data_IF_312397022586
#
_entry.id   IF_312397022586
#
_cell.length_a   1.000
_cell.length_b   1.000
_cell.length_c   1.000
_cell.angle_alpha   90.00
_cell.angle_beta   90.00
_cell.angle_gamma   90.00
#
_symmetry.space_group_name_H-M   'P 1'
#
loop_
_entity.id
_entity.type
_entity.pdbx_description
1 polymer ?
#
# COMPACT_ATOMS: atom_id res chain seq x y z
N UNK A 1 -52.14 -10.20 20.97
CA UNK A 1 -51.11 -11.12 21.97
C UNK A 1 -50.50 -11.96 20.62
N UNK A 2 -50.69 -12.16 19.05
CA UNK A 2 -50.47 -13.00 18.03
C UNK A 2 -48.72 -12.09 17.41
N UNK A 3 -49.62 -11.03 17.67
CA UNK A 3 -48.70 -10.46 16.85
C UNK A 3 -47.64 -10.44 17.33
N UNK A 4 -46.85 -9.94 18.34
CA UNK A 4 -45.56 -10.33 19.50
C UNK A 4 -44.95 -11.42 19.28
N UNK A 5 -45.65 -12.58 19.21
CA UNK A 5 -45.43 -14.46 18.59
C UNK A 5 -44.85 -14.33 17.46
N UNK A 6 -45.48 -13.59 17.02
CA UNK A 6 -44.58 -13.47 15.17
C UNK A 6 -43.19 -13.06 15.33
N UNK A 7 -43.27 -11.45 15.81
CA UNK A 7 -41.90 -11.05 15.86
C UNK A 7 -40.93 -11.25 16.22
N UNK A 8 -40.97 -12.11 17.73
CA UNK A 8 -40.05 -12.97 18.26
C UNK A 8 -39.55 -14.17 17.77
N UNK A 9 -40.00 -14.98 17.21
CA UNK A 9 -39.67 -15.79 16.27
C UNK A 9 -39.13 -15.26 15.45
N UNK A 10 -39.43 -14.23 14.45
CA UNK A 10 -38.50 -13.77 13.19
C UNK A 10 -37.17 -13.14 13.79
N UNK A 11 -37.44 -12.08 14.92
CA UNK A 11 -36.39 -12.25 15.45
C UNK A 11 -35.31 -12.85 15.81
N UNK A 12 -35.33 -14.13 16.38
CA UNK A 12 -34.99 -15.59 16.47
C UNK A 12 -34.24 -16.25 14.74
N UNK A 13 -34.79 -16.24 14.28
CA UNK A 13 -34.70 -16.48 13.06
C UNK A 13 -33.84 -15.96 11.92
N UNK A 14 -34.32 -14.64 12.36
CA UNK A 14 -32.91 -13.40 11.62
C UNK A 14 -31.55 -13.23 12.39
N UNK A 15 -31.59 -13.77 14.02
CA UNK A 15 -30.39 -14.20 14.50
C UNK A 15 -29.55 -15.39 14.43
N UNK A 16 -30.38 -16.58 13.60
CA UNK A 16 -30.10 -17.52 13.50
C UNK A 16 -29.67 -17.60 11.69
N UNK A 17 -30.29 -16.74 11.14
CA UNK A 17 -29.82 -16.71 10.22
C UNK A 17 -28.51 -15.79 9.77
N UNK A 18 -27.89 -14.86 10.41
CA UNK A 18 -26.99 -14.49 10.25
C UNK A 18 -26.05 -15.17 11.14
N UNK A 19 -25.96 -16.27 11.16
CA UNK A 19 -24.98 -17.51 11.85
C UNK A 19 -23.66 -16.45 12.78
N UNK A 20 -23.97 -15.59 13.27
CA UNK A 20 -22.62 -14.95 13.57
C UNK A 20 -22.68 -15.15 15.73
N UNK A 21 -23.57 -15.34 16.12
CA UNK A 21 -23.78 -15.43 17.58
C UNK A 21 -23.34 -17.32 17.81
N UNK A 22 -23.74 -17.93 17.10
CA UNK A 22 -23.72 -19.53 17.40
C UNK A 22 -21.84 -19.83 16.68
N UNK A 23 -21.44 -19.46 15.32
CA UNK A 23 -19.72 -19.19 15.48
C UNK A 23 -18.94 -19.21 16.46
N UNK A 24 -19.79 -18.02 17.43
CA UNK A 24 -18.65 -17.83 18.75
C UNK A 24 -18.60 -19.15 19.89
N UNK A 25 -19.45 -19.44 20.07
CA UNK A 25 -19.25 -20.91 20.32
C UNK A 25 -18.98 -22.06 20.13
N UNK A 26 -18.42 -21.92 18.33
CA UNK A 26 -17.79 -23.08 18.44
C UNK A 26 -18.39 -24.44 18.05
N UNK A 27 -20.20 -23.93 17.98
CA UNK A 27 -21.37 -24.96 17.94
C UNK A 27 -21.86 -24.40 16.01
N UNK A 28 -21.79 -26.09 15.53
CA UNK A 28 -22.44 -26.16 14.38
C UNK A 28 -23.99 -26.09 14.22
N UNK A 29 -24.95 -25.27 14.02
CA UNK A 29 -26.21 -25.48 14.44
C UNK A 29 -27.27 -26.18 12.86
N UNK A 30 -27.89 -26.67 13.24
CA UNK A 30 -28.49 -27.47 12.10
C UNK A 30 -29.84 -26.57 12.02
N UNK A 31 -30.07 -26.09 11.05
CA UNK A 31 -30.63 -25.18 10.44
C UNK A 31 -32.14 -26.17 10.38
N UNK A 32 -32.99 -24.55 11.04
CA UNK A 32 -34.97 -24.75 11.59
C UNK A 32 -34.72 -25.85 12.74
N UNK A 33 -33.53 -26.09 13.48
CA UNK A 33 -33.39 -26.88 14.72
C UNK A 33 -33.45 -25.37 16.22
N UNK A 34 -34.47 -24.42 15.93
CA UNK A 34 -34.51 -23.21 17.13
C UNK A 34 -36.09 -23.24 17.59
N UNK A 35 -35.80 -23.12 18.95
CA UNK A 35 -37.05 -22.89 19.75
C UNK A 35 -36.90 -21.70 20.74
N UNK A 36 -38.15 -21.18 20.78
CA UNK A 36 -37.99 -20.10 21.56
C UNK A 36 -39.33 -20.15 23.08
N UNK A 37 -38.79 -20.18 23.98
CA UNK A 37 -40.03 -20.72 25.23
C UNK A 37 -40.29 -19.19 25.53
N UNK A 38 -41.28 -18.81 25.37
CA UNK A 38 -42.25 -17.50 25.91
C UNK A 38 -42.17 -17.25 27.60
N UNK A 39 -42.43 -18.67 27.93
CA UNK A 39 -42.35 -18.23 29.90
C UNK A 39 -41.04 -18.00 30.73
N UNK A 40 -40.25 -18.88 29.98
CA UNK A 40 -38.90 -18.18 30.82
C UNK A 40 -37.67 -17.75 30.04
N UNK A 41 -37.90 -16.94 28.91
CA UNK A 41 -37.46 -15.99 27.38
C UNK A 41 -36.02 -16.80 27.14
N UNK A 42 -36.09 -18.18 27.17
CA UNK A 42 -35.14 -19.06 26.78
C UNK A 42 -35.02 -19.21 25.37
N UNK A 43 -33.89 -19.06 24.59
CA UNK A 43 -33.70 -19.43 23.62
C UNK A 43 -33.04 -21.23 23.03
N UNK A 44 -33.38 -21.96 22.50
CA UNK A 44 -32.88 -23.19 22.45
C UNK A 44 -32.40 -23.32 20.58
N UNK A 45 -31.38 -23.65 20.58
CA UNK A 45 -30.62 -23.99 19.19
C UNK A 45 -30.17 -25.58 19.21
N UNK A 46 -30.86 -26.08 18.46
CA UNK A 46 -30.11 -27.68 18.00
C UNK A 46 -28.75 -27.56 16.89
N UNK A 47 -27.71 -28.06 17.54
CA UNK A 47 -26.51 -28.60 16.52
C UNK A 47 -26.23 -29.73 16.58
N UNK A 48 -25.12 -30.36 15.68
CA UNK A 48 -25.11 -31.92 15.74
C UNK A 48 -24.41 -32.42 17.05
N UNK A 49 -23.73 -32.21 17.91
CA UNK A 49 -23.31 -32.65 19.17
C UNK A 49 -24.30 -32.01 20.37
N UNK A 50 -25.30 -31.99 20.42
CA UNK A 50 -26.73 -31.51 21.35
C UNK A 50 -27.01 -29.90 20.91
N UNK A 51 -27.14 -29.46 21.66
CA UNK A 51 -27.92 -28.23 21.91
C UNK A 51 -27.60 -27.13 23.15
N UNK A 52 -28.01 -26.00 22.67
CA UNK A 52 -27.44 -24.74 23.07
C UNK A 52 -28.80 -23.81 23.84
N UNK A 53 -28.51 -23.53 25.16
CA UNK A 53 -29.67 -22.33 25.30
C UNK A 53 -29.63 -21.66 25.91
N UNK A 54 -29.48 -20.10 25.63
CA UNK A 54 -29.39 -19.15 25.90
C UNK A 54 -31.06 -17.84 25.99
N UNK A 55 -30.25 -16.75 26.99
CA UNK A 55 -31.58 -15.49 26.65
C UNK A 55 -31.56 -14.64 26.38
N UNK A 56 -31.87 -14.88 24.79
CA UNK A 56 -31.74 -13.33 24.29
C UNK A 56 -31.23 -11.99 24.50
N UNK A 57 -32.58 -12.02 25.31
CA UNK A 57 -32.33 -10.40 26.37
C UNK A 57 -30.94 -10.36 27.36
N UNK A 58 -30.05 -11.48 27.60
CA UNK A 58 -29.00 -11.53 28.21
C UNK A 58 -27.41 -11.42 27.01
N UNK A 59 -28.10 -11.33 26.25
CA UNK A 59 -27.00 -11.64 24.67
C UNK A 59 -26.22 -10.25 25.25
N UNK A 60 -24.67 -9.93 25.79
CA UNK A 60 -24.45 -8.43 25.30
C UNK A 60 -23.56 -8.58 23.71
N UNK A 61 -23.40 -7.77 23.35
CA UNK A 61 -22.60 -7.51 22.48
C UNK A 61 -21.15 -6.76 22.84
N UNK A 62 -20.07 -7.59 22.49
CA UNK A 62 -18.68 -7.02 22.85
C UNK A 62 -18.42 -5.56 22.01
N UNK A 63 -18.62 -4.73 22.76
CA UNK A 63 -18.16 -3.33 22.47
C UNK A 63 -17.00 -3.02 22.14
N UNK A 64 -15.75 -3.80 22.74
CA UNK A 64 -14.58 -3.53 22.76
C UNK A 64 -14.05 -3.86 21.34
N UNK A 65 -13.60 -3.37 21.05
CA UNK A 65 -12.63 -3.12 19.87
C UNK A 65 -10.68 -3.09 19.90
N UNK A 66 -10.32 -3.92 19.72
CA UNK A 66 -8.83 -4.22 20.43
C UNK A 66 -8.23 -3.00 19.52
N UNK A 67 -7.04 -2.69 19.88
CA UNK A 67 -6.23 -1.84 19.34
C UNK A 67 -5.13 -2.25 18.21
N UNK A 68 -4.79 -2.12 17.49
CA UNK A 68 -4.47 -2.35 15.81
C UNK A 68 -2.89 -1.83 15.92
N UNK A 69 -2.15 -2.63 15.55
CA UNK A 69 -0.22 -2.59 15.75
C UNK A 69 0.30 -2.96 14.27
N UNK A 70 1.29 -2.02 13.92
CA UNK A 70 2.27 -2.60 12.57
C UNK A 70 3.05 -3.42 14.01
N UNK A 71 3.40 -5.17 13.09
CA UNK A 71 4.40 -5.37 13.61
C UNK A 71 5.56 -6.18 13.15
N UNK A 72 5.59 -5.88 11.56
CA UNK A 72 6.77 -6.41 10.69
C UNK A 72 6.85 -5.34 9.47
N UNK A 73 8.27 -4.76 9.29
CA UNK A 73 8.11 -4.37 7.91
C UNK A 73 9.35 -5.39 6.98
N UNK A 74 8.77 -5.70 5.66
CA UNK A 74 9.68 -6.42 4.78
C UNK A 74 10.30 -5.18 3.67
N UNK A 75 11.79 -5.08 3.07
CA UNK A 75 11.52 -4.74 2.14
C UNK A 75 12.66 -5.59 1.27
N UNK A 76 11.72 -5.41 -0.12
CA UNK A 76 12.21 -6.20 -1.30
C UNK A 76 12.38 -7.84 -0.47
N UNK A 77 11.45 -8.13 0.13
CA UNK A 77 11.49 -9.48 1.07
C UNK A 77 12.32 -9.82 1.74
N UNK A 78 13.10 -8.93 2.71
CA UNK A 78 14.20 -9.02 3.42
C UNK A 78 13.35 -8.31 4.77
N UNK A 79 12.98 -9.17 5.53
CA UNK A 79 12.42 -8.26 7.22
C UNK A 79 13.82 -7.60 7.65
N UNK A 80 13.19 -6.46 8.00
CA UNK A 80 13.70 -5.25 8.68
C UNK A 80 13.47 -4.73 10.30
N UNK A 81 14.91 -5.14 10.87
CA UNK A 81 14.46 -4.78 12.72
C UNK A 81 14.77 -3.57 12.45
N UNK A 82 14.91 -3.09 13.96
CA UNK A 82 15.39 -1.32 14.46
C UNK A 82 17.03 -1.87 14.45
N UNK A 83 17.78 -0.79 14.06
CA UNK A 83 18.98 -0.57 13.74
C UNK A 83 19.44 -1.79 12.37
N UNK A 84 18.61 -2.11 11.59
CA UNK A 84 19.31 -2.81 10.42
C UNK A 84 19.59 -1.84 9.29
N UNK A 85 20.55 -2.48 8.66
CA UNK A 85 20.96 -1.21 7.46
C UNK A 85 20.82 -1.92 6.33
N UNK A 86 19.69 -1.21 5.22
CA UNK A 86 19.75 -1.45 4.20
C UNK A 86 20.52 0.21 2.86
N UNK A 87 21.06 -1.04 1.76
CA UNK A 87 21.83 0.19 1.07
C UNK A 87 22.67 1.15 1.72
N UNK A 88 23.52 0.73 3.45
CA UNK A 88 24.15 2.05 3.78
C UNK A 88 23.14 2.90 4.89
N UNK A 89 22.15 2.37 4.97
CA UNK A 89 21.20 3.03 5.95
C UNK A 89 20.58 2.61 7.00
N UNK A 90 20.44 3.34 8.10
CA UNK A 90 19.36 2.75 9.12
C UNK A 90 17.75 2.89 8.96
N UNK A 91 16.93 2.04 8.39
CA UNK A 91 15.40 1.97 7.96
C UNK A 91 14.87 2.82 9.11
N UNK A 92 15.10 1.34 10.42
CA UNK A 92 14.39 2.01 11.30
C UNK A 92 15.10 2.05 12.23
N UNK A 93 14.92 3.28 13.45
CA UNK A 93 15.93 3.57 14.33
C UNK A 93 15.24 3.51 15.64
N UNK A 94 13.93 3.01 15.69
CA UNK A 94 13.02 2.59 16.94
C UNK A 94 12.19 1.37 16.23
N UNK A 95 11.26 0.75 17.22
CA UNK A 95 10.23 -0.15 16.68
C UNK A 95 9.42 0.45 15.83
N UNK A 96 8.66 -0.46 15.04
CA UNK A 96 7.70 0.06 13.77
C UNK A 96 6.52 0.46 14.23
N UNK A 97 6.07 0.11 16.01
CA UNK A 97 4.72 0.24 16.39
C UNK A 97 5.04 1.80 16.93
N UNK A 98 6.14 2.07 17.17
CA UNK A 98 6.23 3.39 17.69
C UNK A 98 6.96 4.58 16.67
N UNK A 99 7.37 4.13 15.28
CA UNK A 99 7.62 5.02 14.20
C UNK A 99 6.43 5.24 13.28
N UNK A 100 6.74 6.85 13.14
CA UNK A 100 5.34 7.75 12.77
C UNK A 100 5.93 7.74 11.42
N UNK A 101 7.36 7.76 10.97
CA UNK A 101 7.85 8.23 9.74
C UNK A 101 8.60 7.07 8.69
N UNK A 102 8.50 6.45 7.58
CA UNK A 102 9.03 5.64 7.20
C UNK A 102 9.86 6.34 5.91
N UNK A 103 11.09 6.39 5.83
CA UNK A 103 11.84 7.10 4.92
C UNK A 103 12.21 5.90 3.62
N UNK A 104 11.74 5.39 2.15
CA UNK A 104 12.60 4.72 1.48
C UNK A 104 12.54 5.57 0.19
N UNK A 105 13.48 4.51 -0.39
CA UNK A 105 13.94 4.89 -1.66
C UNK A 105 13.38 4.39 -2.92
N UNK A 106 13.54 4.80 -3.62
CA UNK A 106 13.59 4.09 -5.41
C UNK A 106 13.87 2.86 -5.77
N UNK A 107 15.13 2.64 -4.68
CA UNK A 107 15.76 1.68 -4.60
C UNK A 107 15.05 0.45 -3.78
N UNK A 108 14.55 0.86 -3.17
CA UNK A 108 13.55 -0.36 -2.17
C UNK A 108 12.11 -0.18 -3.00
N UNK A 109 12.01 -1.13 -3.72
CA UNK A 109 11.25 -1.64 -5.11
C UNK A 109 9.53 -1.85 -4.60
N UNK A 110 10.21 -2.40 -3.55
CA UNK A 110 8.51 -3.60 -2.80
C UNK A 110 9.04 -2.80 -1.11
N UNK A 111 8.11 -3.14 -0.37
CA UNK A 111 7.86 -2.87 0.90
C UNK A 111 6.73 -3.50 1.70
N UNK A 112 6.64 -4.56 2.19
CA UNK A 112 5.42 -4.78 3.21
C UNK A 112 5.50 -5.00 4.54
N UNK A 113 4.45 -4.40 4.75
CA UNK A 113 3.82 -3.89 5.90
C UNK A 113 2.96 -5.35 6.97
N UNK A 114 3.41 -5.86 7.73
CA UNK A 114 2.56 -7.00 8.66
C UNK A 114 1.84 -5.75 10.07
N UNK A 115 0.50 -6.19 10.48
CA UNK A 115 -0.13 -5.55 11.13
C UNK A 115 -0.73 -6.63 12.08
N UNK A 116 -1.31 -6.45 13.13
CA UNK A 116 -1.83 -7.21 13.90
C UNK A 116 -2.80 -6.42 15.43
N UNK A 117 -3.76 -7.19 15.52
CA UNK A 117 -4.65 -6.44 16.37
C UNK A 117 -3.73 -7.03 18.25
N UNK A 118 -4.34 -6.46 19.26
CA UNK A 118 -4.24 -6.74 20.40
C UNK A 118 -5.42 -7.46 20.88
N UNK A 119 -5.34 -8.82 20.11
CA UNK A 119 -6.59 -9.71 20.57
C UNK A 119 -5.81 -11.12 21.05
N UNK A 120 -6.61 -11.43 22.47
CA UNK A 120 -6.47 -13.07 22.94
C UNK A 120 -7.60 -13.63 22.51
N UNK A 121 -8.59 -13.12 22.30
CA UNK A 121 -10.19 -13.72 22.67
C UNK A 121 -10.66 -13.66 21.07
N UNK A 122 -11.27 -14.32 20.65
CA UNK A 122 -11.84 -14.60 19.32
C UNK A 122 -10.96 -13.61 17.96
N UNK A 123 -9.42 -13.94 18.07
CA UNK A 123 -8.99 -13.59 17.00
C UNK A 123 -8.38 -13.60 15.82
N UNK A 124 -9.13 -15.10 15.34
CA UNK A 124 -9.61 -15.24 14.44
C UNK A 124 -10.68 -14.91 13.32
N UNK A 125 -11.52 -14.53 14.38
CA UNK A 125 -13.05 -13.81 13.85
C UNK A 125 -12.76 -12.58 13.78
N UNK A 126 -11.84 -11.43 13.80
CA UNK A 126 -11.34 -10.46 13.31
C UNK A 126 -11.50 -9.90 11.69
N UNK A 127 -11.65 -9.03 11.86
CA UNK A 127 -11.90 -8.29 10.23
C UNK A 127 -10.95 -7.36 10.15
N UNK A 128 -9.94 -6.82 9.31
CA UNK A 128 -8.76 -5.71 9.36
C UNK A 128 -9.30 -4.47 7.84
N UNK A 129 -9.37 -3.70 8.13
CA UNK A 129 -9.51 -3.14 6.98
C UNK A 129 -8.26 -1.86 6.52
N UNK A 130 -7.64 -1.92 5.64
CA UNK A 130 -6.26 -0.92 5.25
C UNK A 130 -6.33 -0.01 4.44
N UNK A 131 -5.83 0.88 4.41
CA UNK A 131 -5.86 1.79 2.63
C UNK A 131 -4.20 2.67 3.28
N UNK A 132 -3.51 2.83 2.44
CA UNK A 132 -2.77 3.16 1.64
C UNK A 132 -2.99 4.99 1.17
N UNK A 133 -3.24 5.55 1.57
CA UNK A 133 -4.01 7.26 1.50
C UNK A 133 -2.74 7.89 0.44
N UNK A 134 -3.09 8.06 -0.66
CA UNK A 134 -2.84 9.23 -1.79
C UNK A 134 -2.50 7.63 -2.75
N UNK A 135 -2.53 6.54 -2.81
CA UNK A 135 -1.74 6.00 -3.49
C UNK A 135 -3.26 4.55 -3.86
N UNK A 136 -4.30 4.06 -2.61
CA UNK A 136 -5.23 3.37 -2.61
C UNK A 136 -6.17 4.44 -3.22
N UNK A 137 -7.34 4.08 -3.68
CA UNK A 137 -8.68 4.41 -3.77
C UNK A 137 -9.59 4.08 -2.34
N UNK A 138 -9.70 2.96 -2.03
CA UNK A 138 -10.80 2.29 -1.15
C UNK A 138 -10.00 1.82 -0.30
N UNK A 139 -10.66 0.98 0.74
CA UNK A 139 -10.35 0.07 2.03
C UNK A 139 -10.07 -1.04 1.55
N UNK A 140 -8.90 -1.75 1.76
CA UNK A 140 -9.46 -2.97 1.30
C UNK A 140 -9.55 -4.11 2.79
N UNK A 141 -10.51 -4.73 2.67
CA UNK A 141 -11.56 -5.07 3.88
C UNK A 141 -10.60 -7.12 4.09
N UNK A 142 -10.03 -7.63 4.27
CA UNK A 142 -9.31 -8.85 4.75
C UNK A 142 -9.75 -9.29 6.02
N UNK A 143 -9.36 -10.68 5.93
CA UNK A 143 -9.42 -11.58 7.20
C UNK A 143 -8.54 -11.57 8.15
N UNK A 144 -8.77 -12.53 9.54
CA UNK A 144 -7.82 -11.88 9.86
C UNK A 144 -6.42 -13.24 10.19
N UNK A 145 -6.92 -14.18 8.92
CA UNK A 145 -5.86 -15.10 8.22
C UNK A 145 -4.54 -14.29 7.54
N UNK A 146 -4.93 -12.61 6.71
CA UNK A 146 -4.23 -11.81 6.05
C UNK A 146 -3.66 -10.88 6.54
N UNK A 147 -2.42 -11.47 7.58
CA UNK A 147 -1.99 -9.97 8.60
C UNK A 147 -1.10 -8.67 7.63
N UNK A 148 -0.85 -9.04 6.53
CA UNK A 148 -0.11 -8.66 5.88
C UNK A 148 -0.38 -8.22 4.72
N UNK A 149 0.02 -6.81 4.05
CA UNK A 149 0.31 -5.81 2.53
C UNK A 149 1.13 -5.97 1.88
N UNK A 150 1.42 -5.74 0.72
CA UNK A 150 3.00 -5.55 0.22
C UNK A 150 2.55 -4.46 -1.04
N UNK A 151 2.72 -3.52 -1.31
CA UNK A 151 3.29 -2.28 -2.08
C UNK A 151 4.46 -2.22 -3.43
N UNK A 152 4.48 -2.18 -4.23
CA UNK A 152 5.65 -2.78 -5.23
C UNK A 152 5.68 -1.07 -6.33
N UNK A 153 6.80 -0.90 -6.57
CA UNK A 153 6.93 0.70 -7.84
C UNK A 153 6.14 1.47 -7.41
N UNK A 154 5.99 2.21 -6.47
CA UNK A 154 5.55 3.34 -6.35
C UNK A 154 6.02 4.65 -6.48
N UNK A 155 5.57 5.02 -7.15
CA UNK A 155 6.06 6.64 -7.64
C UNK A 155 6.40 7.70 -5.58
N UNK A 156 7.35 8.25 -6.65
CA UNK A 156 8.11 8.97 -5.26
C UNK A 156 6.94 10.21 -4.66
N UNK A 157 6.70 10.14 -3.53
CA UNK A 157 5.61 10.58 -2.92
C UNK A 157 5.58 10.57 -1.59
N UNK A 158 4.71 11.39 -0.60
CA UNK A 158 4.43 11.27 0.68
C UNK A 158 2.65 10.32 0.71
N UNK A 159 2.61 9.03 1.27
CA UNK A 159 1.34 8.20 1.66
C UNK A 159 1.34 8.48 3.18
N UNK A 160 0.01 7.58 3.13
CA UNK A 160 -0.16 7.74 4.88
C UNK A 160 -1.10 6.30 4.53
N UNK A 161 -0.05 5.16 5.48
CA UNK A 161 -1.11 3.70 5.96
C UNK A 161 -1.85 3.82 6.92
N UNK A 162 -3.01 3.66 6.91
CA UNK A 162 -4.03 3.43 7.82
C UNK A 162 -4.67 2.22 7.87
N UNK A 163 -4.89 1.67 9.22
CA UNK A 163 -5.16 0.14 9.22
C UNK A 163 -6.40 0.01 10.59
N UNK A 164 -7.40 -0.58 9.96
CA UNK A 164 -8.21 -0.27 11.54
C UNK A 164 -9.24 -1.80 11.77
N UNK A 165 -9.28 -2.71 12.92
CA UNK A 165 -10.27 -3.48 12.62
C UNK A 165 -11.72 -4.00 13.06
N UNK A 166 -12.25 -4.69 12.86
CA UNK A 166 -13.56 -5.02 13.36
C UNK A 166 -13.80 -6.28 14.13
N UNK A 167 -14.02 -6.21 15.41
CA UNK A 167 -14.31 -7.31 16.37
C UNK A 167 -15.34 -8.19 15.70
N UNK A 168 -14.96 -9.51 16.67
CA UNK A 168 -16.43 -10.52 16.18
C UNK A 168 -17.30 -9.84 16.01
N UNK A 169 -17.70 -9.17 16.83
CA UNK A 169 -19.55 -8.53 16.69
C UNK A 169 -19.56 -7.29 15.27
N UNK A 170 -18.81 -7.22 14.24
CA UNK A 170 -18.82 -6.59 13.42
C UNK A 170 -18.96 -4.89 13.84
N UNK A 171 -18.36 -4.46 15.23
CA UNK A 171 -18.19 -3.47 15.29
C UNK A 171 -16.31 -3.01 15.07
N UNK A 172 -16.46 -1.82 14.21
CA UNK A 172 -15.24 -1.48 13.39
C UNK A 172 -14.80 -0.10 14.76
N UNK A 173 -13.60 -0.86 14.53
CA UNK A 173 -12.73 0.21 15.87
C UNK A 173 -12.03 1.83 14.83
N UNK A 174 -11.86 2.81 15.70
CA UNK A 174 -11.41 4.00 15.25
C UNK A 174 -9.58 3.84 14.14
N UNK A 175 -9.17 4.53 13.24
CA UNK A 175 -8.17 4.38 12.49
C UNK A 175 -7.37 4.24 13.64
N UNK A 176 -6.52 2.97 13.44
CA UNK A 176 -5.11 3.13 14.19
C UNK A 176 -3.94 2.79 13.11
N UNK A 177 -2.70 2.33 13.89
CA UNK A 177 -1.71 2.34 12.98
C UNK A 177 -0.99 3.17 11.84
N UNK A 178 -1.33 4.75 12.45
CA UNK A 178 -0.84 5.40 10.97
C UNK A 178 0.77 5.62 10.78
N UNK A 179 1.10 5.28 9.68
CA UNK A 179 2.57 5.35 9.43
C UNK A 179 2.37 6.38 8.26
N UNK A 180 3.32 6.90 8.27
CA UNK A 180 4.06 8.28 6.67
C UNK A 180 4.94 7.50 5.97
N UNK A 181 4.57 6.97 5.19
CA UNK A 181 5.66 6.33 3.95
C UNK A 181 6.12 7.38 2.73
N UNK A 182 7.21 7.77 2.94
CA UNK A 182 7.82 8.92 2.18
C UNK A 182 8.51 7.97 1.19
N UNK A 183 8.65 8.23 0.09
CA UNK A 183 9.11 7.80 -0.62
C UNK A 183 9.90 8.71 -1.77
N UNK A 184 11.43 8.69 -1.07
CA UNK A 184 12.19 10.19 -1.82
C UNK A 184 12.44 9.76 -3.62
N UNK A 185 12.69 10.91 -4.26
CA UNK A 185 12.46 10.50 -5.79
C UNK A 185 13.98 10.72 -6.15
N UNK A 186 14.15 9.65 -7.22
CA UNK A 186 15.62 8.93 -7.60
C UNK A 186 16.23 10.42 -7.95
N UNK A 187 17.96 10.72 -7.55
CA UNK A 187 18.38 11.72 -8.48
C UNK A 187 18.74 12.03 -9.59
N UNK A 188 18.23 11.48 -10.04
CA UNK A 188 17.95 11.27 -11.56
C UNK A 188 16.77 12.27 -12.43
N UNK A 189 15.71 12.06 -11.30
CA UNK A 189 14.55 13.22 -10.94
C UNK A 189 14.64 14.40 -11.10
N UNK A 190 15.63 15.16 -10.39
CA UNK A 190 16.14 16.32 -9.40
C UNK A 190 16.15 16.92 -10.97
N UNK A 191 15.42 18.44 -10.56
CA UNK A 191 15.49 19.46 -12.01
C UNK A 191 16.62 20.01 -12.39
N UNK A 192 17.62 19.91 -11.30
CA UNK A 192 18.80 20.48 -11.83
C UNK A 192 19.89 19.65 -12.86
N UNK A 193 19.32 18.51 -12.75
CA UNK A 193 19.95 17.23 -13.94
C UNK A 193 19.46 17.86 -15.48
N UNK A 194 18.22 18.04 -15.34
CA UNK A 194 17.63 18.74 -16.61
C UNK A 194 18.76 19.98 -17.70
N UNK A 195 19.17 20.70 -16.52
CA UNK A 195 20.08 22.06 -16.72
C UNK A 195 21.35 21.71 -17.27
N UNK A 196 21.70 20.63 -16.79
CA UNK A 196 23.23 19.73 -17.30
C UNK A 196 22.86 19.35 -17.94
N UNK A 197 22.04 18.46 -18.71
CA UNK A 197 22.02 18.15 -19.95
C UNK A 197 21.78 18.78 -21.09
N UNK A 198 20.88 20.07 -20.56
CA UNK A 198 20.76 21.21 -21.25
C UNK A 198 22.28 21.98 -21.83
N UNK A 199 22.84 22.00 -20.51
CA UNK A 199 24.29 22.82 -21.03
C UNK A 199 25.29 21.94 -21.89
N UNK A 200 25.17 20.72 -21.72
CA UNK A 200 25.82 19.60 -22.65
C UNK A 200 25.33 19.98 -23.78
N UNK A 201 24.67 19.95 -24.23
CA UNK A 201 23.37 20.24 -25.37
C UNK A 201 24.28 21.23 -26.17
N UNK A 202 24.34 22.54 -25.32
CA UNK A 202 24.28 23.56 -25.87
C UNK A 202 26.09 23.60 -26.18
N UNK A 203 26.66 22.92 -25.26
CA UNK A 203 28.52 23.41 -25.42
C UNK A 203 28.58 22.37 -26.79
N UNK A 204 28.13 21.09 -27.01
CA UNK A 204 28.51 20.10 -28.05
C UNK A 204 27.84 20.93 -29.40
N UNK A 205 26.68 21.10 -29.26
CA UNK A 205 26.10 22.26 -30.58
C UNK A 205 27.15 23.47 -30.86
N UNK A 206 27.79 24.14 -30.17
CA UNK A 206 28.84 24.92 -30.30
C UNK A 206 30.16 24.31 -30.94
N UNK A 207 30.52 23.28 -30.24
CA UNK A 207 31.80 23.02 -30.60
C UNK A 207 31.51 22.39 -32.34
N UNK A 208 30.20 21.28 -32.82
CA UNK A 208 29.87 21.34 -33.93
C UNK A 208 30.10 22.12 -34.88
N UNK A 209 29.23 23.55 -34.80
CA UNK A 209 28.95 24.66 -35.05
C UNK A 209 30.46 25.50 -35.04
N UNK A 210 31.41 25.34 -34.56
CA UNK A 210 32.74 25.58 -34.98
C UNK A 210 33.33 24.76 -35.82
N UNK A 211 33.59 23.32 -35.49
CA UNK A 211 34.36 22.59 -36.68
C UNK A 211 33.43 22.47 -38.04
N UNK A 212 32.26 22.71 -38.14
CA UNK A 212 32.22 22.73 -39.78
C UNK A 212 32.00 24.28 -40.14
N UNK A 213 32.25 25.48 -39.48
CA UNK A 213 33.04 26.80 -39.87
C UNK A 213 34.05 26.55 -40.26
N UNK A 214 34.98 25.88 -39.43
CA UNK A 214 36.72 25.74 -39.87
C UNK A 214 36.86 24.58 -41.07
N UNK A 215 35.71 23.86 -40.80
CA UNK A 215 35.97 22.52 -42.14
C UNK A 215 35.37 23.59 -43.18
N UNK A 216 34.28 24.28 -43.07
CA UNK A 216 34.32 25.67 -44.55
C UNK A 216 35.20 26.59 -44.93
N UNK A 217 36.00 26.84 -43.97
CA UNK A 217 36.93 28.02 -44.23
C UNK A 217 37.92 27.21 -44.70
N UNK A 218 38.45 26.06 -44.77
CA UNK A 218 39.58 25.33 -45.21
C UNK A 218 38.97 25.01 -46.45
N UNK A 219 38.15 24.07 -46.74
CA UNK A 219 37.48 24.15 -48.35
C UNK A 219 37.69 25.54 -49.27
N UNK A 220 37.27 26.77 -48.54
CA UNK A 220 37.37 28.00 -49.00
C UNK A 220 38.37 28.28 -50.00
N UNK A 221 39.63 28.38 -48.88
CA UNK A 221 41.06 28.22 -48.96
C UNK A 221 41.66 27.47 -49.75
N UNK A 222 41.24 26.27 -49.69
CA UNK A 222 41.69 25.37 -51.28
C UNK A 222 41.31 25.62 -52.25
N UNK A 223 39.94 26.36 -52.39
CA UNK A 223 39.48 26.55 -53.52
C UNK A 223 40.49 27.99 -54.37
N UNK A 224 40.43 28.50 -53.35
CA UNK A 224 41.60 29.57 -53.86
C UNK A 224 42.34 29.99 -53.99
N UNK A 225 43.54 28.55 -53.66
CA UNK A 225 44.84 28.50 -53.80
C UNK A 225 45.10 27.84 -55.16
N UNK A 226 44.34 26.82 -55.46
CA UNK A 226 43.80 26.17 -56.66
C UNK A 226 43.14 27.47 -57.77
N UNK A 227 42.68 28.24 -57.73
CA UNK A 227 42.19 29.43 -58.90
C UNK A 227 43.52 30.08 -58.99
N UNK A 228 44.45 30.52 -57.67
CA UNK A 228 45.45 31.23 -58.03
C UNK A 228 46.70 30.30 -58.66
N UNK A 229 46.71 29.05 -58.33
CA UNK A 229 47.70 28.07 -59.29
C UNK A 229 47.24 28.13 -60.96
N UNK A 230 46.44 28.15 -61.39
CA UNK A 230 45.39 28.05 -62.67
C UNK A 230 45.96 29.77 -62.93
N UNK A 231 45.58 30.62 -62.42
CA UNK A 231 45.78 31.76 -62.80
C UNK A 231 47.30 32.06 -63.66
N UNK A 232 48.51 31.20 -62.66
CA UNK A 232 49.49 31.44 -63.18
C UNK A 232 50.50 30.82 -63.93
N UNK A 233 49.67 29.52 -64.46
CA UNK A 233 49.68 28.73 -65.59
C UNK A 233 49.47 29.10 -66.82
N UNK A 234 48.97 30.77 -67.23
CA UNK A 234 48.50 31.05 -68.05
C UNK A 234 49.60 32.32 -68.51
N UNK A 235 51.06 32.20 -68.88
CA UNK A 235 51.78 32.89 -69.78
C UNK A 235 51.23 33.23 -70.86
N UNK A 236 51.11 33.92 -71.37
CA UNK A 236 51.38 35.05 -72.91
C UNK A 236 51.60 33.44 -73.81
N UNK A 237 50.46 33.54 -74.62
CA UNK A 237 50.76 32.67 -76.21
C UNK A 237 49.90 33.90 -76.89
N UNK A 238 50.83 34.92 -76.69
CA UNK A 238 50.28 35.52 -78.20
C UNK A 238 51.44 36.94 -78.22
N UNK A 239 52.41 36.13 -79.61
CA UNK A 239 52.74 37.31 -80.34
C UNK A 239 53.56 36.40 -81.54
#
# INVERSE_FOLDING_TARGET
ISHKKGLTVMAIETMISHQFFIRQAGYECVEGAGFYEVKTGRAFVGGVDGFLTFMPEKVQVDKTVPAVVLTGLEIMDQSVGVGDTLHGRVVLEQPLYLTRQLVLTQRDKSFSLAFSALAFVNADQLQYAYSLIGYDTAWTVVPASSREVSYSNMPAGTYTFSVKVCNADGLWGPEEALLEVIILPSWWQRPWIYLVFGLILIVVGLLVFRALKTSRQRALHELKDADGKVSERQPAALV
#
